data_IF_056417186744
#
_entry.id   IF_056417186744
#
_cell.length_a   1.000
_cell.length_b   1.000
_cell.length_c   1.000
_cell.angle_alpha   90.00
_cell.angle_beta   90.00
_cell.angle_gamma   90.00
#
_symmetry.space_group_name_H-M   'P 1'
#
loop_
_entity.id
_entity.type
_entity.pdbx_description
1 polymer ?
#
# COMPACT_ATOMS: atom_id res chain seq x y z
N UNK A 1 12.55 0.12 -14.52
CA UNK A 1 11.51 -0.74 -14.23
C UNK A 1 11.23 -0.67 -15.62
N UNK A 2 10.39 -1.69 -16.19
CA UNK A 2 9.41 -1.39 -17.19
C UNK A 2 7.96 -1.02 -17.00
N UNK A 3 6.87 -1.26 -18.16
CA UNK A 3 5.94 -0.51 -17.47
C UNK A 3 5.04 -1.86 -17.11
N UNK A 4 5.56 -3.40 -17.45
CA UNK A 4 5.18 -4.35 -16.75
C UNK A 4 5.49 -5.06 -15.38
N UNK A 5 6.39 -4.60 -15.25
CA UNK A 5 6.64 -4.70 -13.56
C UNK A 5 6.31 -3.83 -13.33
N UNK A 6 5.96 -2.42 -13.34
CA UNK A 6 5.00 -1.37 -12.54
C UNK A 6 3.49 -2.14 -12.57
N UNK A 7 2.75 -2.77 -13.37
CA UNK A 7 1.74 -2.94 -13.56
C UNK A 7 1.89 -4.51 -12.33
N UNK A 8 3.31 -5.41 -12.30
CA UNK A 8 3.27 -6.57 -11.53
C UNK A 8 3.06 -6.13 -9.86
N UNK A 9 3.72 -5.00 -9.60
CA UNK A 9 4.18 -3.99 -8.55
C UNK A 9 2.89 -3.64 -7.98
N UNK A 10 2.03 -3.32 -8.85
CA UNK A 10 0.61 -2.45 -8.31
C UNK A 10 -0.01 -3.37 -8.10
N UNK A 11 -0.49 -4.90 -8.62
CA UNK A 11 -1.16 -6.11 -8.28
C UNK A 11 -0.77 -6.64 -7.16
N UNK A 12 0.45 -6.77 -6.60
CA UNK A 12 1.13 -7.27 -5.46
C UNK A 12 0.99 -6.35 -4.53
N UNK A 13 0.80 -4.93 -4.76
CA UNK A 13 0.61 -3.82 -3.76
C UNK A 13 -0.88 -3.69 -3.42
N UNK A 14 -1.99 -4.26 -4.40
CA UNK A 14 -3.51 -4.39 -3.92
C UNK A 14 -3.54 -5.72 -2.94
N UNK A 15 -2.75 -6.60 -4.01
CA UNK A 15 -2.97 -7.92 -2.67
C UNK A 15 -2.75 -7.85 -1.49
N UNK A 16 -1.52 -6.66 -0.82
CA UNK A 16 -1.00 -6.92 0.47
C UNK A 16 -1.79 -6.22 0.77
N UNK A 17 -2.72 -4.70 0.66
CA UNK A 17 -3.44 -4.08 1.49
C UNK A 17 -4.65 -4.91 1.38
N UNK A 18 -5.31 -5.76 0.88
CA UNK A 18 -6.60 -6.74 1.24
C UNK A 18 -6.18 -7.59 2.51
N UNK A 19 -5.26 -8.07 2.15
CA UNK A 19 -4.37 -8.99 3.34
C UNK A 19 -4.36 -8.40 4.45
N UNK A 20 -3.69 -7.37 4.90
CA UNK A 20 -3.80 -6.24 6.13
C UNK A 20 -4.61 -5.84 6.42
N UNK A 21 -5.65 -5.54 5.37
CA UNK A 21 -7.06 -5.22 5.83
C UNK A 21 -7.92 -6.53 6.26
N UNK A 22 -7.79 -7.49 5.85
CA UNK A 22 -7.91 -8.77 6.57
C UNK A 22 -8.02 -9.16 8.03
N UNK A 23 -6.24 -8.66 8.48
CA UNK A 23 -5.71 -8.82 9.48
C UNK A 23 -6.24 -7.90 10.59
N UNK A 24 -6.46 -6.78 10.34
CA UNK A 24 -7.07 -5.63 11.29
C UNK A 24 -8.74 -6.26 11.87
N UNK A 25 -9.39 -6.08 10.62
CA UNK A 25 -10.57 -7.09 11.02
C UNK A 25 -10.89 -8.35 11.64
N UNK A 26 -9.58 -8.90 11.39
CA UNK A 26 -9.86 -9.72 12.36
C UNK A 26 -9.54 -9.78 13.68
N UNK A 27 -9.07 -9.01 13.86
CA UNK A 27 -8.24 -8.17 15.69
C UNK A 27 -6.84 -8.58 15.54
N UNK A 28 -6.08 -9.08 14.48
CA UNK A 28 -4.93 -8.95 14.34
C UNK A 28 -4.15 -7.49 14.42
N UNK A 29 -3.62 -6.62 15.17
CA UNK A 29 -2.83 -5.92 15.35
C UNK A 29 -1.55 -5.90 14.54
N UNK A 30 -1.17 -5.55 13.59
CA UNK A 30 -0.42 -5.27 12.78
C UNK A 30 1.58 -4.47 13.79
N UNK A 31 2.22 -5.36 13.55
CA UNK A 31 3.27 -4.81 14.72
C UNK A 31 4.17 -3.89 14.22
N UNK A 32 4.76 -3.13 14.91
CA UNK A 32 5.80 -1.92 14.29
C UNK A 32 6.29 -2.52 12.99
N UNK A 33 6.96 -3.51 12.24
CA UNK A 33 8.10 -3.70 11.21
C UNK A 33 6.60 -3.77 10.31
N UNK A 34 5.75 -3.64 10.53
CA UNK A 34 4.11 -3.73 9.35
C UNK A 34 4.14 -2.48 8.92
N UNK A 35 3.93 -1.30 10.06
CA UNK A 35 3.83 -0.23 9.09
C UNK A 35 5.07 0.29 8.86
N UNK A 36 6.27 0.09 8.96
CA UNK A 36 7.21 0.63 8.20
C UNK A 36 7.45 0.10 7.01
N UNK A 37 6.73 -1.68 6.76
CA UNK A 37 7.11 -1.90 5.40
C UNK A 37 6.04 -1.22 4.34
N UNK A 38 4.90 -0.48 4.93
CA UNK A 38 3.56 0.11 4.62
C UNK A 38 4.15 1.30 3.72
N UNK A 39 5.22 1.81 4.94
CA UNK A 39 5.38 3.60 4.72
C UNK A 39 6.46 3.15 3.24
N UNK A 40 7.48 2.09 3.67
CA UNK A 40 8.05 1.72 2.19
C UNK A 40 7.79 1.84 0.82
N UNK A 41 6.79 0.79 1.06
CA UNK A 41 6.08 0.68 -0.18
C UNK A 41 5.14 1.73 -0.81
N UNK A 42 5.05 2.88 0.17
CA UNK A 42 4.15 3.99 -0.47
C UNK A 42 5.22 5.04 -0.97
N UNK A 43 6.50 4.50 -0.84
CA UNK A 43 7.62 5.90 -1.12
C UNK A 43 8.06 4.92 -2.50
N UNK A 44 8.06 3.96 -2.91
CA UNK A 44 8.07 3.11 -4.27
C UNK A 44 6.81 2.91 -5.08
N UNK A 45 5.53 3.41 -4.49
CA UNK A 45 4.56 4.04 -5.32
C UNK A 45 4.57 5.22 -6.10
N UNK A 46 5.23 5.96 -5.20
CA UNK A 46 5.12 7.42 -5.44
C UNK A 46 6.26 7.39 -6.42
N UNK A 47 7.44 6.73 -6.27
CA UNK A 47 8.47 6.55 -7.28
C UNK A 47 8.09 6.32 -9.14
N UNK A 48 6.52 4.92 -9.00
CA UNK A 48 6.64 4.82 -9.90
C UNK A 48 5.64 5.41 -10.67
N UNK A 49 4.71 6.26 -9.69
CA UNK A 49 3.67 7.06 -10.37
C UNK A 49 4.21 8.42 -10.99
N UNK A 50 5.39 8.51 -10.86
CA UNK A 50 6.61 9.51 -11.65
C UNK A 50 6.93 9.17 -12.70
N UNK A 51 7.65 7.77 -12.53
CA UNK A 51 8.55 6.87 -13.45
C UNK A 51 7.17 6.66 -15.07
N UNK A 52 6.10 6.58 -14.46
CA UNK A 52 5.42 6.16 -15.16
C UNK A 52 4.14 6.95 -15.50
N UNK A 53 3.68 8.36 -15.79
CA UNK A 53 2.69 8.97 -15.93
C UNK A 53 1.08 7.96 -16.37
N UNK A 54 1.08 7.85 -16.83
CA UNK A 54 0.23 6.95 -17.49
C UNK A 54 -0.50 5.96 -16.78
N UNK A 55 0.10 5.18 -15.68
CA UNK A 55 -0.13 4.96 -14.50
C UNK A 55 -0.75 5.73 -13.21
N UNK A 56 -0.16 7.03 -13.52
CA UNK A 56 -0.45 7.84 -11.94
C UNK A 56 -1.67 7.88 -11.31
N UNK A 57 -2.80 7.76 -12.28
CA UNK A 57 -4.38 7.52 -11.65
C UNK A 57 -4.01 6.02 -11.09
N UNK A 58 -3.76 5.07 -10.89
CA UNK A 58 -4.32 3.72 -10.95
C UNK A 58 -3.19 3.89 -9.03
N UNK A 59 -2.08 4.39 -9.31
CA UNK A 59 -1.10 4.33 -8.64
C UNK A 59 -2.01 5.41 -7.33
N UNK A 60 -2.15 6.26 -7.68
CA UNK A 60 -2.91 7.29 -6.13
C UNK A 60 -4.16 6.95 -5.74
N UNK A 61 -5.01 6.09 -6.41
CA UNK A 61 -5.59 5.20 -5.85
C UNK A 61 -5.38 4.37 -4.68
N UNK A 62 -4.13 3.81 -4.79
CA UNK A 62 -3.88 3.06 -4.09
C UNK A 62 -2.95 3.23 -2.97
N UNK A 63 -2.45 4.37 -3.01
CA UNK A 63 -1.88 5.35 -2.09
C UNK A 63 -2.75 5.79 -1.14
N UNK A 64 -4.15 6.09 -1.75
CA UNK A 64 -5.22 6.96 -0.92
C UNK A 64 -5.89 5.47 0.30
N UNK A 65 -5.80 4.03 -0.35
CA UNK A 65 -6.16 3.10 -0.06
C UNK A 65 -4.91 2.26 1.35
N UNK A 66 -3.65 2.83 0.80
CA UNK A 66 -2.53 1.97 2.09
C UNK A 66 -2.60 3.94 3.17
N UNK A 67 -3.01 4.74 3.15
CA UNK A 67 -3.86 6.06 3.86
C UNK A 67 -4.36 5.09 4.81
N UNK A 68 -5.44 4.87 4.16
CA UNK A 68 -6.56 4.44 5.06
C UNK A 68 -6.35 3.28 6.23
N UNK A 69 -5.63 2.13 5.24
CA UNK A 69 -4.67 1.53 6.52
C UNK A 69 -4.50 1.59 7.26
N UNK A 70 -3.08 2.77 7.18
CA UNK A 70 -2.37 3.00 8.03
C UNK A 70 -3.45 4.02 9.38
N UNK A 71 -4.37 4.45 8.85
CA UNK A 71 -5.47 5.26 9.95
C UNK A 71 -6.22 4.47 10.57
N UNK A 72 -6.52 3.09 10.02
CA UNK A 72 -6.97 1.99 10.56
C UNK A 72 -6.38 1.40 11.40
N UNK A 73 -5.25 0.92 10.75
CA UNK A 73 -4.13 0.66 12.18
C UNK A 73 -4.14 1.91 13.45
N UNK A 74 -3.86 2.94 13.22
CA UNK A 74 -3.48 3.60 14.16
C UNK A 74 -4.60 3.96 15.10
N UNK A 75 -5.87 3.51 14.75
CA UNK A 75 -7.09 4.01 15.85
C UNK A 75 -6.81 2.96 16.27
N UNK A 76 -6.75 1.33 15.87
CA UNK A 76 -6.40 0.11 16.71
C UNK A 76 -5.63 -0.09 17.88
N UNK A 77 -4.56 0.92 17.58
CA UNK A 77 -3.21 0.98 18.76
C UNK A 77 -3.46 1.79 19.76
N UNK A 78 -4.23 3.17 19.53
CA UNK A 78 -4.83 3.78 20.88
C UNK A 78 -6.50 3.42 20.94
#
# INVERSE_FOLDING_TARGET
>A
MTPAEADQRIILSRRTISTYMAMINRGDLPNQATMMMISEEVEILEGLAMAHPGKAVKIARLLEKWQDLISAMRAKLN
#
